data_IF_484072171453
#
_entry.id   IF_484072171453
#
_cell.length_a   1.000
_cell.length_b   1.000
_cell.length_c   1.000
_cell.angle_alpha   90.00
_cell.angle_beta   90.00
_cell.angle_gamma   90.00
#
_symmetry.space_group_name_H-M   'P 1'
#
loop_
_entity.id
_entity.type
_entity.pdbx_description
1 polymer ?
#
# COMPACT_ATOMS: atom_id res chain seq x y z
N UNK A 1 -18.50 14.63 -2.45
CA UNK A 1 -17.23 14.68 -3.09
C UNK A 1 -16.63 13.49 -2.80
N UNK A 2 -16.00 12.90 -3.79
CA UNK A 2 -15.04 11.65 -3.28
C UNK A 2 -14.13 11.73 -2.48
N UNK A 3 -13.57 10.93 -1.81
CA UNK A 3 -12.94 10.97 -0.35
C UNK A 3 -11.39 11.73 -0.47
N UNK A 4 -10.68 10.83 -2.23
CA UNK A 4 -9.22 10.84 -2.62
C UNK A 4 -9.21 11.78 -3.51
N UNK A 5 -10.33 12.93 -4.39
CA UNK A 5 -10.28 13.65 -5.21
C UNK A 5 -9.07 14.53 -4.92
N UNK A 6 -8.27 14.59 -6.07
CA UNK A 6 -7.24 15.67 -6.24
C UNK A 6 -5.82 14.98 -5.53
N UNK A 7 -6.39 13.80 -4.63
CA UNK A 7 -4.84 13.28 -4.38
C UNK A 7 -3.99 12.55 -5.61
N UNK A 8 -2.58 11.94 -5.62
CA UNK A 8 -1.91 11.48 -6.22
C UNK A 8 -1.30 10.35 -5.75
N UNK A 9 -1.29 8.75 -5.81
CA UNK A 9 -1.00 7.79 -4.86
C UNK A 9 -0.23 6.85 -6.14
N UNK A 10 0.94 6.33 -5.63
CA UNK A 10 1.97 5.11 -5.97
C UNK A 10 1.77 4.12 -5.27
N UNK A 11 1.20 2.76 -6.41
CA UNK A 11 1.12 1.64 -5.39
C UNK A 11 2.36 0.87 -6.47
N UNK A 12 2.99 0.23 -5.81
CA UNK A 12 4.60 -0.75 -5.85
C UNK A 12 4.02 -2.13 -5.21
N UNK A 13 4.12 -2.81 -5.95
CA UNK A 13 4.20 -4.37 -5.45
C UNK A 13 3.39 -5.25 -6.12
N UNK A 14 2.80 -6.17 -5.46
CA UNK A 14 2.18 -7.43 -6.79
C UNK A 14 0.95 -6.48 -7.56
N UNK A 15 0.42 -6.60 -8.78
CA UNK A 15 -0.48 -5.77 -8.83
C UNK A 15 -1.98 -6.91 -8.98
N UNK A 16 -1.98 -7.65 -7.68
CA UNK A 16 -2.93 -8.47 -7.36
C UNK A 16 -3.38 -8.61 -5.46
N UNK A 17 -4.02 -9.08 -5.24
CA UNK A 17 -4.06 -8.99 -3.74
C UNK A 17 -4.66 -7.34 -2.94
N UNK A 18 -3.72 -7.31 -2.17
CA UNK A 18 -3.73 -6.29 -1.26
C UNK A 18 -3.21 -4.62 -2.13
N UNK A 19 -2.56 -5.22 -2.76
CA UNK A 19 -2.14 -3.44 -3.94
C UNK A 19 -3.23 -3.46 -5.28
N UNK A 20 -3.95 -4.52 -5.67
CA UNK A 20 -4.77 -4.20 -6.35
C UNK A 20 -6.11 -3.31 -5.58
N UNK A 21 -6.59 -4.01 -4.86
CA UNK A 21 -7.44 -3.62 -3.72
C UNK A 21 -7.16 -1.78 -3.06
N UNK A 22 -6.30 -1.79 -2.81
CA UNK A 22 -5.69 -0.24 -2.33
C UNK A 22 -5.43 0.79 -3.60
N UNK A 23 -5.42 -0.13 -4.96
CA UNK A 23 -5.26 0.80 -6.01
C UNK A 23 -6.79 1.11 -6.77
N UNK A 24 -7.47 0.03 -6.35
CA UNK A 24 -9.35 0.07 -6.90
C UNK A 24 -10.02 1.29 -5.65
N UNK A 25 -9.97 1.19 -4.37
CA UNK A 25 -10.15 2.10 -3.52
C UNK A 25 -9.55 3.60 -3.33
N UNK A 26 -8.64 3.44 -4.22
CA UNK A 26 -8.10 4.87 -4.38
C UNK A 26 -8.50 5.72 -5.66
N UNK A 27 -9.28 4.62 -6.39
CA UNK A 27 -9.64 5.11 -7.90
C UNK A 27 -10.79 5.57 -7.73
N UNK A 28 -12.17 4.61 -7.10
CA UNK A 28 -13.06 4.55 -6.74
C UNK A 28 -13.25 6.02 -5.99
N UNK A 29 -12.51 6.57 -5.10
CA UNK A 29 -12.39 7.73 -4.34
C UNK A 29 -11.74 9.00 -5.17
N UNK A 30 -11.50 8.95 -6.53
CA UNK A 30 -11.19 10.18 -7.25
C UNK A 30 -10.04 10.27 -6.95
N UNK A 31 -8.56 9.60 -6.63
CA UNK A 31 -7.37 9.84 -6.95
C UNK A 31 -6.45 9.69 -8.27
N UNK A 32 -5.73 10.01 -8.56
CA UNK A 32 -5.35 9.72 -9.58
C UNK A 32 -3.81 8.62 -9.31
N UNK A 33 -4.38 7.48 -9.89
CA UNK A 33 -3.35 6.02 -9.49
C UNK A 33 -2.32 5.94 -10.37
N UNK A 34 -1.24 5.39 -10.14
CA UNK A 34 -0.11 4.67 -10.63
C UNK A 34 -0.14 3.85 -9.95
N UNK A 35 -0.22 2.05 -10.86
CA UNK A 35 0.24 1.02 -10.06
C UNK A 35 1.42 0.48 -10.84
N UNK A 36 2.24 0.32 -10.12
CA UNK A 36 2.94 -0.75 -10.69
C UNK A 36 3.61 -2.03 -10.47
N UNK A 37 3.48 -2.71 -11.53
CA UNK A 37 3.56 -4.09 -10.92
C UNK A 37 4.75 -5.17 -12.38
N UNK A 38 4.53 -6.41 -11.37
CA UNK A 38 5.98 -6.92 -11.93
C UNK A 38 5.94 -7.84 -13.49
N UNK A 39 4.69 -8.27 -13.09
CA UNK A 39 5.09 -9.32 -14.69
C UNK A 39 3.84 -8.85 -15.75
N UNK A 40 4.10 -9.24 -16.86
CA UNK A 40 3.01 -8.36 -17.93
C UNK A 40 1.76 -8.82 -18.27
N UNK A 41 1.66 -10.21 -17.47
CA UNK A 41 -0.01 -10.90 -16.89
C UNK A 41 -0.61 -9.74 -15.49
N UNK A 42 0.11 -9.57 -14.61
CA UNK A 42 -0.28 -8.99 -13.81
C UNK A 42 -0.82 -7.53 -14.13
N UNK A 43 -0.04 -7.11 -15.13
CA UNK A 43 -0.41 -5.52 -15.02
C UNK A 43 -1.50 -5.93 -16.34
N UNK A 44 -1.81 -6.72 -17.26
CA UNK A 44 -3.23 -7.18 -18.02
C UNK A 44 -4.66 -7.05 -17.14
N UNK A 45 -4.07 -8.19 -16.53
CA UNK A 45 -5.21 -8.23 -15.56
C UNK A 45 -5.79 -6.39 -15.13
N UNK A 46 -5.05 -6.24 -14.52
CA UNK A 46 -4.89 -4.81 -13.46
C UNK A 46 -5.30 -3.51 -14.59
N UNK A 47 -5.00 -3.58 -15.10
CA UNK A 47 -5.59 -2.96 -16.85
C UNK A 47 -7.48 -3.58 -17.19
N UNK A 48 -7.34 -4.45 -17.02
CA UNK A 48 -8.71 -4.86 -17.17
C UNK A 48 -9.77 -4.32 -16.09
N UNK A 49 -9.21 -4.62 -14.79
CA UNK A 49 -10.19 -4.39 -13.72
C UNK A 49 -10.16 -3.08 -13.40
N UNK A 50 -8.82 -2.11 -13.57
CA UNK A 50 -8.85 -0.79 -13.62
C UNK A 50 -9.33 0.26 -14.29
N UNK A 51 -9.62 0.06 -15.46
CA UNK A 51 -10.04 0.58 -16.81
C UNK A 51 -8.83 2.01 -17.20
N UNK A 52 -9.20 3.03 -17.81
CA UNK A 52 -8.30 4.24 -17.69
C UNK A 52 -8.35 5.21 -16.64
N UNK A 53 -9.17 4.22 -15.35
CA UNK A 53 -9.18 5.08 -14.56
C UNK A 53 -7.44 5.22 -13.09
N UNK A 54 -6.62 4.06 -13.51
CA UNK A 54 -5.48 4.14 -13.21
C UNK A 54 -4.24 3.93 -14.41
N UNK A 55 -2.58 4.36 -14.10
CA UNK A 55 -2.12 3.99 -14.78
C UNK A 55 -1.38 3.40 -14.27
N UNK A 56 -1.33 1.84 -15.30
CA UNK A 56 -0.58 0.22 -14.79
C UNK A 56 0.54 0.70 -15.75
N UNK A 57 2.25 0.33 -14.97
CA UNK A 57 2.99 0.46 -15.04
C UNK A 57 4.05 -0.51 -14.73
N UNK A 58 5.10 -0.92 -15.31
CA UNK A 58 5.89 -1.95 -15.18
C UNK A 58 7.28 -1.42 -13.38
N UNK A 59 6.93 -2.48 -12.53
CA UNK A 59 7.53 -2.10 -11.36
C UNK A 59 8.81 -1.42 -11.90
N UNK A 60 10.15 -1.46 -12.80
CA UNK A 60 10.94 -0.77 -12.77
C UNK A 60 10.75 0.79 -12.94
N UNK A 61 10.20 1.47 -13.61
CA UNK A 61 9.72 2.47 -13.95
C UNK A 61 8.62 3.51 -13.31
N UNK A 62 7.96 2.84 -12.16
CA UNK A 62 7.12 3.77 -11.22
C UNK A 62 7.56 5.41 -11.13
N UNK A 63 8.52 5.79 -11.13
CA UNK A 63 8.90 7.17 -10.68
C UNK A 63 9.01 8.18 -11.90
N UNK A 64 9.44 7.61 -13.40
CA UNK A 64 9.07 8.04 -14.29
C UNK A 64 7.74 8.00 -14.96
N UNK A 65 6.69 7.67 -14.16
CA UNK A 65 5.18 7.81 -14.75
C UNK A 65 4.50 8.86 -14.17
N UNK A 66 5.30 9.36 -12.85
CA UNK A 66 4.34 10.31 -11.86
C UNK A 66 5.29 11.40 -11.92
N UNK A 67 4.37 12.41 -11.87
CA UNK A 67 5.22 13.86 -11.72
C UNK A 67 5.46 13.82 -10.25
N UNK A 68 5.94 15.22 -9.61
CA UNK A 68 6.56 15.62 -8.27
C UNK A 68 4.97 16.03 -7.35
N UNK A 69 5.14 15.77 -6.26
CA UNK A 69 3.95 16.21 -5.50
C UNK A 69 2.66 14.60 -5.10
N UNK A 70 3.40 13.79 -5.07
CA UNK A 70 2.88 12.08 -4.85
C UNK A 70 2.28 12.49 -3.01
N UNK A 71 0.78 12.14 -2.73
CA UNK A 71 0.65 12.15 -1.61
C UNK A 71 0.76 11.10 -0.86
N UNK A 72 0.44 10.28 -1.53
CA UNK A 72 0.08 8.49 -0.72
C UNK A 72 1.53 7.78 -1.88
N UNK A 73 2.17 6.82 -0.80
CA UNK A 73 3.02 5.78 -1.77
C UNK A 73 2.97 4.32 -0.52
N UNK A 74 2.15 3.21 -1.23
CA UNK A 74 2.47 2.23 -0.66
C UNK A 74 3.19 1.10 -1.89
N UNK A 75 3.75 0.28 -0.77
CA UNK A 75 4.98 -0.39 -1.10
C UNK A 75 5.27 -1.89 -0.19
N UNK A 76 5.74 -2.68 -0.67
CA UNK A 76 5.40 -3.91 -0.40
C UNK A 76 7.08 -4.21 0.47
N UNK A 77 7.75 -3.29 0.79
CA UNK A 77 9.18 -3.07 1.62
C UNK A 77 9.60 -1.39 0.97
N UNK A 78 10.55 -1.48 2.22
CA UNK A 78 11.41 -0.33 1.91
C UNK A 78 12.04 -0.02 0.51
N UNK A 79 12.72 -0.97 0.14
CA UNK A 79 13.34 -0.88 -0.87
C UNK A 79 12.60 -0.53 -2.02
N UNK A 80 11.20 -0.91 -2.69
CA UNK A 80 9.98 -0.40 -3.34
C UNK A 80 10.10 1.22 -3.24
N UNK A 81 9.85 1.26 -1.70
CA UNK A 81 9.70 2.70 -1.73
C UNK A 81 10.28 3.91 -1.75
N UNK A 82 11.62 3.49 -1.33
CA UNK A 82 13.01 4.26 -1.40
C UNK A 82 12.80 5.30 -3.08
N UNK A 83 13.10 4.47 -3.92
CA UNK A 83 12.84 5.29 -5.50
C UNK A 83 11.86 6.50 -5.32
N UNK A 84 10.86 6.41 -4.47
CA UNK A 84 9.64 7.09 -5.02
C UNK A 84 9.84 8.42 -3.68
N UNK A 85 10.69 8.37 -2.73
CA UNK A 85 10.47 9.00 -1.66
C UNK A 85 11.05 10.86 -1.91
N UNK A 86 11.73 10.69 -3.47
CA UNK A 86 12.05 12.37 -3.48
C UNK A 86 10.77 12.94 -3.86
N UNK A 87 9.55 12.31 -5.03
CA UNK A 87 8.58 12.50 -5.18
C UNK A 87 7.07 13.28 -4.40
N UNK A 88 7.53 12.22 -3.18
CA UNK A 88 6.53 12.68 -2.15
C UNK A 88 6.29 14.45 -2.04
N UNK A 89 4.91 14.43 -1.87
CA UNK A 89 4.74 15.96 -1.62
C UNK A 89 4.59 16.29 0.09
N UNK A 90 5.33 17.65 0.81
CA UNK A 90 5.18 17.48 2.38
C UNK A 90 3.88 17.13 2.63
N UNK A 91 4.31 16.49 4.35
CA UNK A 91 2.84 15.88 4.46
C UNK A 91 2.45 14.83 3.92
N UNK A 92 3.28 14.01 2.89
CA UNK A 92 2.46 12.96 2.74
C UNK A 92 2.46 11.52 3.15
N UNK A 93 2.11 10.75 2.77
CA UNK A 93 2.37 9.27 3.66
C UNK A 93 2.93 8.14 2.77
N UNK A 94 3.69 7.08 4.00
CA UNK A 94 4.38 5.99 2.58
C UNK A 94 3.53 5.07 4.01
N UNK A 95 2.72 4.21 3.12
CA UNK A 95 2.78 3.02 4.43
C UNK A 95 3.05 1.65 3.48
N UNK A 96 4.25 1.08 4.38
CA UNK A 96 4.10 -0.26 3.83
C UNK A 96 3.58 -1.78 4.03
N UNK A 97 3.35 -2.47 3.30
CA UNK A 97 2.32 -3.66 2.52
C UNK A 97 3.35 -5.01 3.00
N UNK A 98 4.09 -4.75 3.84
CA UNK A 98 4.81 -6.25 4.04
C UNK A 98 3.94 -7.19 4.76
N UNK A 99 4.09 -8.67 4.86
CA UNK A 99 3.64 -9.28 5.84
C UNK A 99 4.27 -9.12 7.16
N UNK A 100 5.77 -9.02 6.89
CA UNK A 100 6.56 -8.97 8.18
C UNK A 100 7.57 -7.68 8.37
N UNK A 101 6.61 -6.35 8.36
CA UNK A 101 7.80 -5.29 8.51
C UNK A 101 8.62 -4.84 9.81
N UNK A 102 9.81 -4.79 9.15
CA UNK A 102 10.58 -4.71 10.72
C UNK A 102 10.55 -3.18 11.41
N UNK A 103 9.93 -3.35 12.64
CA UNK A 103 9.47 -2.37 12.95
C UNK A 103 10.86 -1.24 13.23
N UNK A 104 11.78 -1.68 13.42
CA UNK A 104 12.89 -0.57 13.27
C UNK A 104 13.52 -0.15 12.17
N UNK A 105 12.97 -0.59 10.99
CA UNK A 105 12.98 -0.42 9.25
C UNK A 105 11.57 0.95 9.25
N UNK A 106 10.89 0.28 9.92
CA UNK A 106 9.43 1.54 9.58
C UNK A 106 9.79 2.84 10.65
N UNK A 107 10.62 2.73 11.97
CA UNK A 107 10.44 4.20 12.65
C UNK A 107 11.60 4.67 11.80
N UNK A 108 13.04 4.06 11.52
CA UNK A 108 13.79 4.78 10.67
C UNK A 108 13.88 6.00 9.36
N UNK A 109 12.69 4.84 8.13
CA UNK A 109 12.61 5.46 7.69
C UNK A 109 11.32 6.98 7.96
N UNK A 110 10.39 6.22 9.56
CA UNK A 110 9.77 7.65 9.87
C UNK A 110 10.32 9.09 10.44
N UNK A 111 11.29 8.71 11.17
CA UNK A 111 12.57 9.68 11.71
C UNK A 111 13.44 10.59 10.54
N UNK A 112 13.48 9.54 9.82
CA UNK A 112 14.16 10.59 8.12
C UNK A 112 13.07 11.25 7.52
N UNK A 113 11.89 10.87 7.28
CA UNK A 113 10.98 11.81 6.53
C UNK A 113 10.60 12.82 7.73
N UNK A 114 10.37 12.74 8.74
CA UNK A 114 9.65 13.58 9.69
C UNK A 114 10.02 15.26 9.79
N UNK A 115 11.45 15.49 9.13
CA UNK A 115 11.55 17.13 8.66
C UNK A 115 10.40 17.45 7.86
N UNK A 116 10.11 16.29 6.37
CA UNK A 116 9.44 17.26 5.38
C UNK A 116 7.70 16.72 6.05
N UNK A 117 7.40 16.28 7.36
CA UNK A 117 6.16 16.02 7.27
C UNK A 117 5.35 15.03 7.04
N UNK A 118 6.38 14.00 6.28
CA UNK A 118 6.06 12.58 5.86
C UNK A 118 5.56 11.94 6.89
N UNK A 119 4.71 11.14 6.92
CA UNK A 119 4.47 10.00 7.88
C UNK A 119 4.95 8.21 7.12
N UNK A 120 5.55 7.82 8.14
CA UNK A 120 5.97 6.26 7.64
C UNK A 120 4.96 5.51 8.54
N UNK A 121 4.53 4.31 8.08
CA UNK A 121 3.55 3.49 8.68
C UNK A 121 3.57 1.95 8.34
N UNK A 122 3.35 0.92 8.90
CA UNK A 122 2.73 -0.78 7.83
C UNK A 122 1.92 -1.01 8.49
N UNK A 123 1.04 -1.83 7.33
CA UNK A 123 0.33 -2.79 7.76
C UNK A 123 1.01 -4.26 7.47
N UNK A 124 0.76 -5.32 8.52
CA UNK A 124 1.30 -6.23 8.76
C UNK A 124 -0.02 -7.43 8.57
N UNK A 125 0.06 -7.66 7.01
CA UNK A 125 -1.41 -8.59 7.00
C UNK A 125 -0.92 -10.11 7.70
N UNK A 126 -2.02 -10.90 8.28
CA UNK A 126 -1.73 -12.25 8.58
C UNK A 126 -2.34 -13.26 7.62
N UNK A 127 -3.05 -14.69 7.18
CA UNK A 127 -3.51 -15.19 6.45
C UNK A 127 -4.54 -14.59 5.77
N UNK A 128 -4.15 -13.92 4.49
CA UNK A 128 -5.23 -13.33 3.75
C UNK A 128 -5.58 -14.25 2.65
N UNK A 129 -6.42 -14.41 2.33
CA UNK A 129 -6.99 -15.07 0.84
C UNK A 129 -6.03 -16.99 1.05
N UNK A 130 -7.19 -18.03 0.97
CA UNK A 130 -6.05 -18.82 0.77
C UNK A 130 -5.50 -19.48 -1.10
N UNK A 131 -4.36 -19.56 -1.06
CA UNK A 131 -4.75 -20.21 -2.29
C UNK A 131 -5.25 -21.12 -2.51
N UNK A 132 -5.90 -21.24 -3.79
CA UNK A 132 -6.34 -22.55 -4.24
C UNK A 132 -5.99 -23.81 -3.90
N UNK A 133 -6.61 -24.49 -2.72
CA UNK A 133 -6.32 -26.32 -2.82
C UNK A 133 -5.07 -26.08 -1.22
N UNK A 134 -4.71 -24.39 -0.37
CA UNK A 134 -4.15 -24.59 0.48
C UNK A 134 -4.75 -24.94 1.61
N UNK A 135 -3.92 -25.44 3.02
CA UNK A 135 -4.84 -25.43 4.02
C UNK A 135 -3.95 -24.38 5.54
N UNK A 136 -4.52 -23.19 5.07
CA UNK A 136 -3.78 -22.58 6.42
C UNK A 136 -4.33 -22.19 8.04
N UNK A 137 -3.69 -22.14 8.59
CA UNK A 137 -4.39 -22.85 9.86
C UNK A 137 -5.07 -21.08 10.66
N UNK A 138 -6.57 -21.13 10.60
CA UNK A 138 -7.33 -20.51 10.69
C UNK A 138 -6.56 -19.35 12.09
N UNK A 139 -6.96 -17.79 11.61
CA UNK A 139 -6.18 -16.69 12.91
C UNK A 139 -7.50 -17.04 14.11
N UNK A 140 -7.03 -16.71 14.92
CA UNK A 140 -8.28 -16.46 15.88
C UNK A 140 -9.60 -16.23 16.21
N UNK A 141 -9.90 -15.24 14.96
CA UNK A 141 -11.26 -14.60 14.39
C UNK A 141 -11.57 -15.58 13.60
N UNK A 142 -11.06 -16.90 13.45
CA UNK A 142 -11.99 -18.08 13.03
C UNK A 142 -11.98 -18.08 11.00
N UNK A 143 -11.75 -17.32 10.52
CA UNK A 143 -11.63 -17.21 8.99
C UNK A 143 -10.30 -16.08 8.74
N UNK A 144 -10.11 -16.44 7.44
CA UNK A 144 -8.74 -15.63 6.54
C UNK A 144 -9.25 -13.88 6.31
N UNK A 145 -8.21 -13.42 6.11
CA UNK A 145 -9.10 -11.77 5.91
C UNK A 145 -9.00 -11.74 4.80
N UNK A 146 -9.30 -10.46 4.15
CA UNK A 146 -9.50 -10.31 2.83
C UNK A 146 -8.28 -9.20 2.27
N UNK A 147 -8.20 -9.04 0.85
CA UNK A 147 -7.06 -7.99 0.57
C UNK A 147 -7.88 -6.95 0.91
N UNK A 148 -9.09 -6.45 1.04
CA UNK A 148 -10.09 -5.52 1.21
C UNK A 148 -9.71 -4.98 2.52
N UNK A 149 -9.83 -5.48 3.60
CA UNK A 149 -9.96 -5.38 4.57
C UNK A 149 -8.24 -4.83 5.23
N UNK A 150 -7.09 -5.45 4.76
CA UNK A 150 -5.89 -4.84 4.54
C UNK A 150 -6.09 -3.67 3.68
N UNK A 151 -6.69 -3.40 2.75
CA UNK A 151 -6.56 -2.29 1.41
C UNK A 151 -7.17 -0.97 2.88
N UNK A 152 -7.96 -1.24 3.38
CA UNK A 152 -8.86 -0.01 4.24
C UNK A 152 -7.68 0.17 5.44
N UNK A 153 -6.65 -0.79 6.18
CA UNK A 153 -6.32 -0.95 7.13
C UNK A 153 -5.16 0.56 6.59
N UNK A 154 -4.65 0.30 5.47
CA UNK A 154 -3.25 1.08 4.75
C UNK A 154 -3.76 2.43 4.45
N UNK A 155 -5.26 2.55 3.86
CA UNK A 155 -5.50 3.81 3.70
C UNK A 155 -5.98 4.38 5.14
N UNK A 156 -6.43 3.90 5.64
CA UNK A 156 -6.63 4.58 7.15
C UNK A 156 -5.27 5.43 7.52
N UNK A 157 -4.41 4.75 7.43
CA UNK A 157 -3.37 4.95 8.12
C UNK A 157 -2.53 5.66 7.11
N UNK A 158 -2.75 5.89 5.61
CA UNK A 158 -2.57 6.80 4.90
C UNK A 158 -3.10 8.35 5.07
N UNK A 159 -4.56 8.09 5.24
CA UNK A 159 -5.40 9.66 5.06
C UNK A 159 -5.72 9.83 6.51
N UNK A 160 -5.88 9.00 7.50
CA UNK A 160 -7.11 9.08 8.61
C UNK A 160 -6.09 9.40 9.76
N UNK A 161 -4.73 8.87 10.12
CA UNK A 161 -3.67 8.35 11.29
C UNK A 161 -2.92 9.60 10.94
N UNK A 162 -3.67 10.84 11.05
CA UNK A 162 -2.19 12.08 10.92
C UNK A 162 -1.35 12.04 12.26
N UNK A 163 -1.47 12.08 13.34
CA UNK A 163 -0.54 11.99 14.33
C UNK A 163 0.29 10.18 14.79
N UNK A 164 -0.05 9.85 13.76
CA UNK A 164 0.44 8.30 13.67
C UNK A 164 1.77 8.14 12.20
N UNK A 165 3.22 8.01 12.79
CA UNK A 165 4.24 7.65 12.23
C UNK A 165 5.35 6.76 13.01
N UNK A 166 5.63 5.90 12.22
CA UNK A 166 6.51 4.42 12.82
C UNK A 166 5.47 3.49 13.43
N UNK A 167 4.50 3.48 13.20
CA UNK A 167 3.47 2.45 13.94
C UNK A 167 3.53 1.16 12.08
N UNK A 168 3.59 0.03 13.61
CA UNK A 168 3.05 -1.19 12.54
C UNK A 168 1.63 -1.73 12.77
N UNK A 169 0.79 -1.76 12.32
CA UNK A 169 -0.58 -2.63 12.40
C UNK A 169 -0.67 -3.44 12.05
N UNK A 170 -0.98 -4.55 12.80
CA UNK A 170 -1.54 -5.91 12.45
C UNK A 170 -2.53 -6.07 11.86
N UNK A 171 -2.79 -6.67 10.56
CA UNK A 171 -3.83 -6.89 10.01
C UNK A 171 -4.29 -8.61 10.05
N UNK A 172 -4.33 -9.55 10.93
CA UNK A 172 -4.19 -10.69 10.88
C UNK A 172 -4.73 -11.40 11.88
N UNK A 173 -6.32 -11.13 12.34
CA UNK A 173 -7.26 -11.83 12.93
C UNK A 173 -6.75 -12.61 14.12
N UNK A 174 -5.91 -11.41 15.19
CA UNK A 174 -5.64 -12.13 16.41
C UNK A 174 -4.04 -12.96 15.91
N UNK A 175 -3.53 -13.51 14.99
CA UNK A 175 -2.37 -14.36 15.08
C UNK A 175 -1.03 -13.25 15.27
N UNK A 176 -1.32 -12.28 15.85
CA UNK A 176 0.12 -11.30 16.32
C UNK A 176 1.14 -12.64 17.25
N UNK A 177 2.42 -12.02 17.58
CA UNK A 177 3.49 -12.70 18.18
C UNK A 177 3.16 -12.94 19.97
N UNK A 178 2.95 -13.88 20.53
CA UNK A 178 2.50 -14.57 21.54
C UNK A 178 3.10 -13.19 22.82
#
# INVERSE_FOLDING_TARGET
MTRYAGRRAVVVGRATGIGLAIAKRLVEGGAEVVLAAGTPRERADACAELGSAARVVAAGAPGSAVADGVDFVFADGVGAARPLLPLLAHGGAVVLTTAAPSSSAVRALAAELAPRGVRVNAVAPGCIEAPPGGSAPLPPLGRLGSAEEVARAALFLAEEATFTTGARLPVDGGLGPP
#
